data_IF_472372639199
#
_entry.id   IF_472372639199
#
_cell.length_a   1.000
_cell.length_b   1.000
_cell.length_c   1.000
_cell.angle_alpha   90.00
_cell.angle_beta   90.00
_cell.angle_gamma   90.00
#
_symmetry.space_group_name_H-M   'P 1'
#
loop_
_entity.id
_entity.type
_entity.pdbx_description
1 polymer ?
#
# COMPACT_ATOMS: atom_id res chain seq x y z
N UNK A 1 17.08 -0.93 16.80
CA UNK A 1 16.65 -1.71 17.21
C UNK A 1 14.98 -2.44 16.15
N UNK A 2 15.53 -3.51 15.78
CA UNK A 2 14.35 -4.53 14.25
C UNK A 2 12.96 -4.76 15.38
N UNK A 3 11.92 -4.48 14.49
CA UNK A 3 10.53 -4.44 15.28
C UNK A 3 9.99 -5.64 14.23
N UNK A 4 9.66 -6.65 14.96
CA UNK A 4 8.68 -8.20 14.15
C UNK A 4 7.12 -7.99 14.40
N UNK A 5 6.59 -7.09 13.47
CA UNK A 5 4.92 -7.40 13.57
C UNK A 5 4.32 -7.87 12.49
N UNK A 6 2.92 -8.72 13.33
CA UNK A 6 2.58 -9.38 12.81
C UNK A 6 1.16 -8.48 12.18
N UNK A 7 0.80 -8.87 10.40
CA UNK A 7 -0.23 -8.15 9.71
C UNK A 7 -0.77 -8.62 9.60
N UNK A 8 -2.08 -8.56 8.98
CA UNK A 8 -2.91 -8.86 7.98
C UNK A 8 -2.99 -7.89 6.75
N UNK A 9 -3.07 -8.96 5.53
CA UNK A 9 -2.97 -8.33 4.23
C UNK A 9 -4.20 -9.34 3.03
N UNK A 10 -5.05 -8.98 2.55
CA UNK A 10 -6.09 -9.64 1.88
C UNK A 10 -6.56 -10.61 2.74
N UNK A 11 -7.00 -11.02 3.88
CA UNK A 11 -7.21 -11.76 4.85
C UNK A 11 -6.00 -12.76 5.40
N UNK A 12 -4.98 -12.33 4.59
CA UNK A 12 -3.75 -13.39 5.19
C UNK A 12 -3.02 -12.74 6.33
N UNK A 13 -2.34 -13.63 6.82
CA UNK A 13 -1.33 -13.40 7.86
C UNK A 13 0.27 -13.40 7.34
N UNK A 14 1.17 -12.18 7.89
CA UNK A 14 2.60 -12.14 7.53
C UNK A 14 3.04 -11.77 8.50
N UNK A 15 4.48 -11.65 8.99
CA UNK A 15 5.14 -10.70 9.72
C UNK A 15 6.21 -10.04 8.75
N UNK A 16 6.06 -8.90 9.42
CA UNK A 16 6.93 -7.76 8.74
C UNK A 16 8.15 -7.54 9.79
N UNK A 17 9.32 -7.70 9.48
CA UNK A 17 10.56 -6.84 10.26
C UNK A 17 11.08 -5.84 9.84
N UNK A 18 11.31 -4.95 10.95
CA UNK A 18 11.48 -3.76 9.80
C UNK A 18 11.98 -2.79 11.09
N UNK A 19 12.70 -1.79 10.77
CA UNK A 19 13.29 -0.42 11.92
C UNK A 19 12.53 0.50 12.05
N UNK A 20 11.75 0.70 11.53
CA UNK A 20 10.53 1.03 11.80
C UNK A 20 9.82 1.15 13.03
N UNK A 21 8.99 1.89 13.39
CA UNK A 21 7.99 1.27 14.25
C UNK A 21 7.04 0.69 13.76
N UNK A 22 6.27 0.24 15.27
CA UNK A 22 5.20 -0.78 15.13
C UNK A 22 3.78 -0.07 14.59
N UNK A 23 3.94 1.32 14.91
CA UNK A 23 2.61 1.98 14.43
C UNK A 23 2.56 2.23 13.03
N UNK A 24 4.22 2.55 12.69
CA UNK A 24 4.27 2.68 11.23
C UNK A 24 4.14 1.52 10.27
N UNK A 25 5.05 0.31 10.61
CA UNK A 25 4.62 -1.36 9.91
C UNK A 25 3.06 -1.47 9.78
N UNK A 26 2.18 -0.94 10.90
CA UNK A 26 0.64 -1.28 10.64
C UNK A 26 -0.23 -0.47 9.93
N UNK A 27 0.34 0.79 9.78
CA UNK A 27 -0.45 1.90 8.92
C UNK A 27 -0.09 1.17 7.48
N UNK A 28 1.57 0.73 7.24
CA UNK A 28 1.83 1.03 5.85
C UNK A 28 0.85 -0.35 5.71
N UNK A 29 0.91 -1.38 6.56
CA UNK A 29 -0.04 -2.80 6.51
C UNK A 29 -1.50 -2.25 5.69
N UNK A 30 -2.29 -1.60 6.78
CA UNK A 30 -3.26 -1.25 7.03
C UNK A 30 -3.73 -0.24 5.27
N UNK A 31 -2.71 0.64 4.75
CA UNK A 31 -3.05 1.32 3.47
C UNK A 31 -2.94 0.08 2.33
N UNK A 32 -1.96 -0.94 2.41
CA UNK A 32 -1.79 -2.13 1.16
C UNK A 32 -2.97 -2.58 1.17
N UNK A 33 -3.67 -3.44 2.34
CA UNK A 33 -4.79 -3.84 2.31
C UNK A 33 -6.14 -2.91 1.89
N UNK A 34 -6.24 -1.86 2.69
CA UNK A 34 -7.59 -1.22 1.97
C UNK A 34 -7.27 -0.83 0.18
N UNK A 35 -6.04 -0.69 -0.22
CA UNK A 35 -5.78 -0.80 -1.79
C UNK A 35 -6.01 -1.61 -2.39
N UNK A 36 -5.82 -3.28 -1.52
CA UNK A 36 -6.50 -4.45 -2.40
C UNK A 36 -8.05 -4.86 -2.69
N UNK A 37 -8.54 -4.61 -1.11
CA UNK A 37 -9.69 -4.16 -1.01
C UNK A 37 -10.54 -3.14 -2.03
N UNK A 38 -10.41 -2.39 -2.49
CA UNK A 38 -10.70 -1.69 -3.58
C UNK A 38 -10.57 -2.05 -5.24
N UNK A 39 -9.33 -2.58 -5.40
CA UNK A 39 -8.89 -3.61 -6.52
C UNK A 39 -9.92 -4.76 -6.78
N UNK A 40 -10.04 -5.28 -5.57
CA UNK A 40 -11.38 -6.55 -5.46
C UNK A 40 -12.82 -5.87 -5.89
N UNK A 41 -12.80 -4.90 -5.09
CA UNK A 41 -14.07 -4.42 -5.45
C UNK A 41 -14.55 -3.82 -7.22
N UNK A 42 -13.97 -3.61 -7.31
CA UNK A 42 -14.02 -2.55 -8.69
C UNK A 42 -13.71 -3.83 -9.91
N UNK A 43 -12.94 -5.17 -9.53
CA UNK A 43 -13.20 -5.96 -10.75
C UNK A 43 -14.36 -6.71 -10.11
N UNK A 44 -15.68 -6.29 -10.42
CA UNK A 44 -16.93 -6.87 -10.27
C UNK A 44 -17.91 -7.89 -10.59
N UNK A 45 -16.94 -8.15 -12.50
CA UNK A 45 -17.48 -8.95 -13.46
C UNK A 45 -16.68 -9.92 -13.72
N UNK A 46 -14.97 -9.76 -12.85
CA UNK A 46 -13.56 -10.55 -13.20
C UNK A 46 -13.48 -11.19 -11.78
N UNK A 47 -13.39 -12.46 -11.83
CA UNK A 47 -12.90 -12.93 -10.58
C UNK A 47 -11.19 -12.77 -11.00
N UNK A 48 -10.44 -12.22 -9.88
CA UNK A 48 -9.06 -11.81 -10.18
C UNK A 48 -8.52 -12.71 -8.84
N UNK A 49 -7.35 -13.67 -10.30
CA UNK A 49 -6.44 -14.32 -9.01
C UNK A 49 -5.70 -13.44 -7.69
N UNK A 50 -4.94 -13.84 -6.91
CA UNK A 50 -4.25 -13.57 -5.74
C UNK A 50 -3.36 -12.35 -6.66
N UNK A 51 -2.43 -13.10 -7.24
CA UNK A 51 -1.23 -12.72 -8.11
C UNK A 51 -1.69 -11.28 -9.32
N UNK A 52 -2.52 -11.64 -9.81
CA UNK A 52 -3.28 -10.37 -10.32
C UNK A 52 -3.49 -9.33 -9.70
N UNK A 53 -4.21 -9.57 -8.74
CA UNK A 53 -4.68 -8.88 -7.50
C UNK A 53 -3.39 -7.92 -6.86
N UNK A 54 -2.51 -8.78 -6.34
CA UNK A 54 -1.16 -8.09 -6.58
C UNK A 54 -0.49 -7.36 -7.11
N UNK A 55 -0.47 -7.35 -8.14
CA UNK A 55 0.37 -6.50 -9.41
C UNK A 55 -0.78 -5.18 -9.49
N UNK A 56 -1.54 -5.03 -9.63
CA UNK A 56 -2.63 -4.18 -9.95
C UNK A 56 -2.45 -3.34 -8.62
N UNK A 57 -2.79 -3.88 -7.28
CA UNK A 57 -2.55 -3.56 -5.72
C UNK A 57 -0.99 -2.24 -5.72
N UNK A 58 0.12 -2.99 -6.45
CA UNK A 58 1.04 -2.67 -6.90
C UNK A 58 1.24 -1.19 -7.57
N UNK A 59 0.50 -1.87 -8.68
CA UNK A 59 0.32 -0.45 -9.85
C UNK A 59 -0.43 1.00 -8.90
N UNK A 60 -1.44 0.71 -8.87
CA UNK A 60 -2.08 1.73 -7.66
C UNK A 60 -1.30 2.29 -6.41
N UNK A 61 -0.38 1.86 -5.75
CA UNK A 61 0.59 2.16 -4.70
C UNK A 61 1.40 2.82 -5.43
N UNK A 62 2.41 2.76 -6.12
CA UNK A 62 2.93 3.67 -6.75
C UNK A 62 2.78 4.36 -7.72
N UNK A 63 1.13 4.41 -8.33
CA UNK A 63 0.75 5.83 -8.69
C UNK A 63 0.69 6.84 -7.89
N UNK A 64 0.18 6.62 -6.32
CA UNK A 64 -0.23 7.56 -5.24
C UNK A 64 0.94 7.90 -5.08
N UNK A 65 2.04 7.11 -4.93
CA UNK A 65 3.47 7.71 -4.72
C UNK A 65 3.75 8.85 -6.18
N UNK A 66 3.99 8.13 -6.82
CA UNK A 66 4.01 9.43 -8.18
C UNK A 66 3.59 10.72 -7.77
N UNK A 67 2.22 10.77 -7.39
CA UNK A 67 1.00 11.59 -7.48
C UNK A 67 1.68 12.70 -5.98
N UNK A 68 1.93 11.81 -5.08
CA UNK A 68 2.43 12.64 -3.92
C UNK A 68 3.75 13.17 -4.06
N UNK A 69 4.51 12.83 -4.77
CA UNK A 69 5.89 13.24 -4.81
C UNK A 69 5.90 14.39 -6.04
N UNK A 70 5.10 14.29 -6.86
CA UNK A 70 4.86 15.26 -7.96
C UNK A 70 4.02 16.43 -7.75
N UNK A 71 3.29 16.15 -6.08
CA UNK A 71 2.50 17.69 -5.50
C UNK A 71 3.49 18.06 -4.58
N UNK A 72 4.20 17.17 -4.01
CA UNK A 72 5.30 18.22 -3.29
C UNK A 72 6.35 19.02 -3.74
N UNK A 73 6.31 18.25 -5.84
CA UNK A 73 7.47 19.35 -6.13
C UNK A 73 6.90 20.44 -6.84
N UNK A 74 5.42 20.37 -7.20
CA UNK A 74 4.76 21.52 -7.23
C UNK A 74 4.64 22.25 -6.13
N UNK A 75 4.21 22.21 -5.10
CA UNK A 75 4.54 23.12 -3.82
C UNK A 75 5.81 23.64 -3.54
N UNK A 76 7.21 22.91 -3.35
CA UNK A 76 8.32 23.39 -3.44
C UNK A 76 8.46 24.59 -4.56
N UNK A 77 7.90 24.27 -5.75
CA UNK A 77 8.21 25.40 -6.61
C UNK A 77 7.70 26.52 -6.71
N UNK A 78 6.30 26.59 -5.80
CA UNK A 78 5.70 27.91 -5.87
C UNK A 78 6.01 28.58 -4.33
N UNK A 79 7.55 28.12 -3.71
CA UNK A 79 7.80 28.67 -2.18
C UNK A 79 8.89 29.22 -3.07
N UNK A 80 9.58 28.77 -4.15
CA UNK A 80 10.67 29.73 -4.21
C UNK A 80 9.92 31.57 -5.15
#
# INVERSE_FOLDING_TARGET
MKNRVKISIDGKSFTLVGEESEEHIRSVAAYIDEKMTEVREKAVAVTLDSSLAYVLTSVNVADDYFKEKAYTAELEGRLI
#
